data_IF_048004052611
#
_entry.id   IF_048004052611
#
_cell.length_a   1.000
_cell.length_b   1.000
_cell.length_c   1.000
_cell.angle_alpha   90.00
_cell.angle_beta   90.00
_cell.angle_gamma   90.00
#
_symmetry.space_group_name_H-M   'P 1'
#
loop_
_entity.id
_entity.type
_entity.pdbx_description
1 polymer ?
#
# COMPACT_ATOMS: atom_id res chain seq x y z
N UNK A 1 13.04 13.30 -7.39
CA UNK A 1 11.92 13.62 -6.79
C UNK A 1 12.85 14.17 -5.46
N UNK A 2 13.39 13.55 -4.45
CA UNK A 2 13.87 14.44 -3.29
C UNK A 2 14.34 15.63 -3.83
N UNK A 3 13.66 17.09 -3.01
CA UNK A 3 14.27 18.09 -3.16
C UNK A 3 13.58 18.81 -4.38
N UNK A 4 12.33 18.06 -5.16
CA UNK A 4 11.68 18.74 -6.38
C UNK A 4 10.69 19.39 -5.79
N UNK A 5 10.09 20.68 -7.23
CA UNK A 5 9.01 21.39 -6.50
C UNK A 5 7.86 20.92 -7.59
N UNK A 6 6.46 20.10 -7.26
CA UNK A 6 5.94 19.42 -8.48
C UNK A 6 4.48 19.40 -7.91
N UNK A 7 3.85 20.21 -9.64
CA UNK A 7 2.40 19.75 -9.56
C UNK A 7 2.04 18.63 -9.25
N UNK A 8 0.65 18.28 -8.40
CA UNK A 8 0.44 17.26 -7.76
C UNK A 8 -1.17 17.85 -8.98
N UNK A 9 -1.58 16.76 -9.81
CA UNK A 9 -2.85 17.07 -10.72
C UNK A 9 -3.88 16.20 -10.70
N UNK A 10 -4.91 15.99 -10.70
CA UNK A 10 -6.14 14.89 -10.22
C UNK A 10 -7.47 15.43 -10.60
N UNK A 11 -8.41 14.32 -10.72
CA UNK A 11 -9.92 14.69 -11.05
C UNK A 11 -10.02 14.39 -9.63
N UNK A 12 -11.33 15.23 -8.83
CA UNK A 12 -12.01 14.78 -7.85
C UNK A 12 -13.34 15.42 -8.18
N UNK A 13 -14.37 13.92 -8.46
CA UNK A 13 -15.45 13.79 -8.95
C UNK A 13 -15.40 14.34 -10.52
N UNK A 14 -15.41 15.48 -10.89
CA UNK A 14 -16.00 16.62 -12.07
C UNK A 14 -15.18 17.54 -12.07
N UNK A 15 -14.37 17.49 -11.05
CA UNK A 15 -13.40 18.73 -10.88
C UNK A 15 -12.04 18.62 -10.81
N UNK A 16 -11.11 18.91 -11.99
CA UNK A 16 -9.69 19.22 -12.25
C UNK A 16 -9.09 19.91 -10.70
N UNK A 17 -8.33 19.14 -10.01
CA UNK A 17 -7.50 19.92 -9.21
C UNK A 17 -6.23 19.64 -9.92
N UNK A 18 -5.01 21.00 -9.50
CA UNK A 18 -4.02 21.25 -9.46
C UNK A 18 -3.44 22.09 -7.94
N UNK A 19 -2.56 20.98 -7.03
CA UNK A 19 -2.23 21.50 -6.15
C UNK A 19 -0.35 21.51 -6.38
N UNK A 20 0.15 22.64 -5.27
CA UNK A 20 1.52 23.22 -5.14
C UNK A 20 1.99 21.71 -4.17
N UNK A 21 3.07 21.12 -4.45
CA UNK A 21 3.81 20.05 -3.78
C UNK A 21 5.33 20.49 -3.38
N UNK A 22 6.19 20.30 -2.33
CA UNK A 22 7.60 20.04 -2.16
C UNK A 22 7.90 18.58 -0.98
N UNK A 23 8.68 18.05 -2.25
CA UNK A 23 9.23 16.82 -1.77
C UNK A 23 10.68 16.84 -1.12
N UNK A 24 10.56 17.00 0.18
CA UNK A 24 11.38 16.97 1.04
C UNK A 24 11.83 15.53 1.34
N UNK A 25 10.92 14.33 1.21
CA UNK A 25 11.22 12.97 1.77
C UNK A 25 9.59 12.30 1.01
N UNK A 26 10.71 10.64 0.49
CA UNK A 26 9.37 9.64 -0.20
C UNK A 26 8.58 9.18 1.19
N UNK A 27 7.76 10.20 2.00
CA UNK A 27 6.40 9.45 2.73
C UNK A 27 5.02 10.39 2.38
N UNK A 28 4.41 10.28 2.96
CA UNK A 28 2.67 10.86 3.08
C UNK A 28 3.45 12.40 3.64
N UNK A 29 3.31 13.92 3.56
CA UNK A 29 3.37 14.90 4.41
C UNK A 29 2.78 14.39 5.68
N UNK A 30 3.48 14.62 7.07
CA UNK A 30 3.46 14.35 8.02
C UNK A 30 4.46 15.40 8.73
N UNK A 31 3.08 15.82 10.32
CA UNK A 31 3.57 16.78 10.99
C UNK A 31 5.04 16.11 11.92
N UNK A 32 5.69 16.52 11.92
CA UNK A 32 6.93 16.06 13.08
C UNK A 32 7.21 17.48 14.20
N UNK A 33 6.62 17.40 15.25
CA UNK A 33 6.67 18.23 16.24
C UNK A 33 6.64 20.00 15.70
N UNK A 34 5.34 20.05 14.79
CA UNK A 34 5.01 21.45 13.76
C UNK A 34 5.94 21.74 13.12
N UNK A 35 6.94 21.30 12.58
CA UNK A 35 6.94 21.23 11.09
C UNK A 35 6.35 19.88 10.33
N UNK A 36 6.27 20.10 9.37
CA UNK A 36 5.78 19.44 7.78
C UNK A 36 7.23 18.86 7.44
N UNK A 37 6.87 17.20 6.93
CA UNK A 37 7.70 16.75 5.62
C UNK A 37 7.36 15.62 5.08
N UNK A 38 7.91 15.35 3.87
CA UNK A 38 7.56 13.99 2.78
C UNK A 38 7.04 14.88 1.73
N UNK A 39 6.24 14.42 1.34
CA UNK A 39 5.18 15.07 -0.42
C UNK A 39 4.43 15.90 0.63
N UNK A 40 4.86 17.27 1.12
CA UNK A 40 3.52 18.40 1.21
C UNK A 40 2.96 19.43 0.21
N UNK A 41 1.75 19.68 0.48
CA UNK A 41 1.64 20.76 -0.12
C UNK A 41 2.47 22.00 0.33
N UNK A 42 2.74 23.17 -0.46
CA UNK A 42 3.51 24.13 0.06
C UNK A 42 2.51 25.23 1.16
N UNK A 43 1.78 25.46 1.18
CA UNK A 43 1.05 25.66 2.52
C UNK A 43 1.33 25.30 4.08
N UNK A 44 1.59 23.99 3.79
CA UNK A 44 1.94 22.84 4.91
C UNK A 44 3.51 23.43 5.26
N UNK A 45 4.47 23.89 4.46
CA UNK A 45 5.74 23.81 4.30
C UNK A 45 5.87 25.62 4.87
N UNK A 46 5.23 26.60 5.08
CA UNK A 46 5.34 28.05 4.65
C UNK A 46 5.38 28.73 3.28
N UNK A 47 5.34 27.86 2.52
CA UNK A 47 4.88 28.44 0.93
C UNK A 47 3.94 28.95 0.81
N UNK A 48 3.93 29.86 -0.69
CA UNK A 48 2.71 30.61 -1.12
C UNK A 48 1.57 29.62 -1.49
N UNK A 49 0.28 30.18 -0.64
CA UNK A 49 -0.71 29.17 -1.52
C UNK A 49 -1.28 30.25 -3.10
N UNK A 50 -1.59 28.65 -3.39
CA UNK A 50 -1.79 28.71 -5.03
C UNK A 50 -0.76 28.94 -6.29
N UNK A 51 0.27 28.85 -5.80
CA UNK A 51 1.21 29.21 -7.19
C UNK A 51 0.83 28.40 -8.43
N UNK A 52 -0.67 27.74 -8.55
CA UNK A 52 -0.90 26.99 -9.76
C UNK A 52 -2.27 27.94 -9.84
N UNK A 53 -2.59 27.78 -10.89
CA UNK A 53 -4.26 28.20 -11.83
C UNK A 53 -4.64 27.19 -11.97
N UNK A 54 -5.69 26.64 -12.43
CA UNK A 54 -6.39 25.46 -13.08
C UNK A 54 -7.05 26.50 -14.37
N UNK A 55 -6.74 25.91 -16.03
CA UNK A 55 -7.47 26.69 -16.76
C UNK A 55 -8.69 25.76 -17.33
N UNK A 56 -8.19 24.40 -17.59
CA UNK A 56 -9.23 24.09 -17.95
C UNK A 56 -9.00 21.73 -17.55
N UNK A 57 -10.32 21.48 -17.20
CA UNK A 57 -9.83 19.87 -16.68
C UNK A 57 -11.02 19.04 -17.63
N UNK A 58 -10.26 18.05 -18.80
CA UNK A 58 -11.53 16.96 -19.45
C UNK A 58 -10.86 15.82 -19.19
N UNK A 59 -12.07 14.89 -18.85
CA UNK A 59 -11.80 13.70 -19.02
C UNK A 59 -12.87 13.01 -20.14
N UNK A 60 -12.16 12.24 -21.47
CA UNK A 60 -12.51 11.87 -22.24
C UNK A 60 -11.64 10.39 -22.90
N UNK A 61 -12.83 9.44 -23.24
CA UNK A 61 -11.94 8.46 -24.20
C UNK A 61 -11.05 8.11 -23.05
N UNK A 62 -10.83 7.53 -21.29
CA UNK A 62 -10.10 6.92 -20.69
C UNK A 62 -8.87 7.99 -20.56
N UNK A 63 -8.80 9.22 -21.01
CA UNK A 63 -7.63 10.31 -20.60
C UNK A 63 -8.17 11.06 -19.61
N UNK A 64 -7.43 11.50 -19.21
CA UNK A 64 -7.56 13.27 -17.98
C UNK A 64 -6.61 14.20 -18.70
N UNK A 65 -7.10 15.20 -19.39
CA UNK A 65 -6.24 16.65 -19.34
C UNK A 65 -6.66 17.42 -18.57
N UNK A 66 -5.68 17.73 -17.66
CA UNK A 66 -5.89 19.16 -16.68
C UNK A 66 -4.52 19.98 -17.17
N UNK A 67 -4.82 21.55 -17.59
CA UNK A 67 -4.16 22.60 -18.21
C UNK A 67 -4.42 23.68 -17.25
N UNK A 68 -2.88 23.70 -16.71
CA UNK A 68 -3.04 25.17 -15.14
C UNK A 68 -1.85 25.98 -15.72
N UNK A 69 -1.78 27.16 -15.28
CA UNK A 69 -0.45 27.90 -15.29
C UNK A 69 -0.07 28.09 -14.23
N UNK A 70 1.47 28.12 -13.85
CA UNK A 70 2.27 28.32 -12.93
C UNK A 70 3.48 29.76 -13.27
N UNK A 71 3.19 30.58 -12.05
CA UNK A 71 4.94 31.25 -12.29
C UNK A 71 5.84 30.72 -12.70
N UNK A 72 7.09 31.48 -13.30
CA UNK A 72 8.53 30.74 -13.94
C UNK A 72 9.41 31.11 -13.16
N UNK A 73 8.86 32.45 -12.49
CA UNK A 73 9.66 32.89 -11.45
C UNK A 73 9.27 32.20 -10.20
N UNK A 74 10.94 32.28 -9.27
CA UNK A 74 10.49 31.81 -7.62
C UNK A 74 9.45 33.33 -6.94
N UNK A 75 8.72 33.14 -6.39
CA UNK A 75 7.42 34.18 -6.02
C UNK A 75 8.62 34.22 -4.01
N UNK A 76 9.43 34.53 -3.94
CA UNK A 76 10.02 34.62 -2.38
C UNK A 76 9.73 33.01 -1.58
N UNK A 77 9.29 31.90 -2.61
CA UNK A 77 9.25 30.83 -1.76
C UNK A 77 10.63 29.88 -1.93
N UNK A 78 10.72 29.57 -0.81
CA UNK A 78 12.73 29.28 -0.74
C UNK A 78 12.50 27.53 -1.54
N UNK A 79 11.05 26.63 -1.39
CA UNK A 79 10.82 25.75 -2.01
C UNK A 79 10.80 25.55 -3.59
N UNK A 80 10.87 26.89 -3.51
CA UNK A 80 9.97 26.96 -5.85
C UNK A 80 11.21 27.13 -6.22
N UNK A 81 11.21 26.07 -7.40
CA UNK A 81 12.27 25.80 -8.62
C UNK A 81 11.79 26.90 -10.29
N UNK A 82 12.99 27.54 -9.99
CA UNK A 82 12.83 28.60 -11.12
C UNK A 82 13.10 27.45 -12.41
N UNK A 83 12.44 27.98 -13.38
CA UNK A 83 12.20 27.34 -14.72
C UNK A 83 13.02 28.21 -15.56
N UNK A 84 13.87 27.69 -15.95
CA UNK A 84 14.79 28.15 -16.44
C UNK A 84 14.34 28.47 -18.31
N UNK A 85 14.28 29.91 -18.60
CA UNK A 85 13.70 29.67 -19.99
C UNK A 85 14.89 30.08 -20.74
N UNK A 86 15.80 29.73 -20.53
CA UNK A 86 17.70 29.28 -21.19
C UNK A 86 18.29 28.26 -20.60
N UNK A 87 18.46 27.31 -22.23
CA UNK A 87 19.08 26.13 -21.30
C UNK A 87 18.19 24.90 -21.02
N UNK A 88 18.68 23.93 -20.62
CA UNK A 88 17.89 22.49 -20.60
C UNK A 88 17.39 22.64 -19.28
N UNK A 89 16.17 22.17 -19.34
CA UNK A 89 15.78 21.97 -16.97
C UNK A 89 15.32 20.83 -17.40
N UNK A 90 15.57 19.76 -15.91
CA UNK A 90 15.27 19.25 -15.88
C UNK A 90 14.01 18.49 -15.44
N UNK A 91 13.40 18.05 -15.63
CA UNK A 91 11.77 17.38 -15.09
C UNK A 91 11.57 16.26 -14.74
N UNK A 92 10.52 15.63 -14.00
CA UNK A 92 10.06 14.31 -13.14
C UNK A 92 8.88 14.08 -13.01
N UNK A 93 8.22 12.97 -13.62
CA UNK A 93 6.87 12.97 -13.45
C UNK A 93 6.93 11.59 -12.85
N UNK A 94 5.33 11.17 -12.12
CA UNK A 94 4.93 10.11 -11.39
C UNK A 94 3.40 10.12 -11.41
N UNK A 95 3.30 9.37 -11.95
CA UNK A 95 1.82 8.18 -11.44
C UNK A 95 1.25 8.06 -10.60
N UNK A 96 0.26 7.63 -9.14
CA UNK A 96 0.18 7.17 -8.31
C UNK A 96 -1.72 7.10 -8.06
N UNK A 97 -1.23 6.49 -7.00
CA UNK A 97 -3.16 6.75 -6.70
C UNK A 97 -2.60 7.87 -5.37
N UNK A 98 -3.88 8.54 -5.03
CA UNK A 98 -4.18 9.02 -3.26
C UNK A 98 -4.81 8.25 -2.49
N UNK A 99 -4.75 8.72 -0.78
CA UNK A 99 -5.25 8.06 -0.02
C UNK A 99 -6.31 8.87 0.06
N UNK A 100 -7.51 8.52 1.08
CA UNK A 100 -8.69 8.91 1.68
C UNK A 100 -8.49 10.40 2.04
N UNK A 101 -7.24 10.98 2.48
CA UNK A 101 -6.68 12.08 2.34
C UNK A 101 -6.95 12.84 1.45
N UNK A 102 -6.86 12.70 0.19
CA UNK A 102 -6.20 12.97 -0.91
C UNK A 102 -4.64 13.31 -1.11
N UNK A 103 -4.07 12.44 -0.24
CA UNK A 103 -2.39 13.03 0.11
C UNK A 103 -1.52 12.06 -1.11
N UNK A 104 -0.78 12.23 -1.97
CA UNK A 104 -0.03 11.64 -2.66
C UNK A 104 0.39 10.01 -1.88
N UNK A 105 0.15 8.78 -2.51
CA UNK A 105 0.77 7.81 -2.15
C UNK A 105 2.12 6.99 -3.24
N UNK A 106 2.42 6.32 -2.68
CA UNK A 106 4.05 5.40 -3.70
C UNK A 106 2.91 5.30 -5.14
N UNK A 107 3.82 5.98 -6.14
CA UNK A 107 3.52 5.78 -7.17
C UNK A 107 4.22 4.46 -8.00
N UNK A 108 2.71 4.19 -8.85
CA UNK A 108 2.86 2.98 -9.73
C UNK A 108 3.82 3.21 -10.98
N UNK A 109 3.87 4.59 -11.67
CA UNK A 109 4.83 4.43 -12.86
C UNK A 109 5.48 5.74 -12.72
N UNK A 110 6.97 6.16 -12.66
CA UNK A 110 7.60 6.86 -12.16
C UNK A 110 8.65 7.04 -13.38
N UNK A 111 9.24 8.41 -13.99
CA UNK A 111 10.07 8.31 -15.02
C UNK A 111 11.90 7.97 -14.00
N UNK A 112 12.15 6.74 -15.24
CA UNK A 112 13.52 6.05 -14.88
C UNK A 112 14.83 6.91 -15.14
N UNK A 113 15.22 7.61 -14.97
CA UNK A 113 16.49 8.58 -15.48
C UNK A 113 16.22 9.62 -15.76
N UNK A 114 16.86 10.60 -16.54
CA UNK A 114 17.14 11.98 -16.33
C UNK A 114 15.97 12.75 -17.95
N UNK A 115 15.31 13.36 -17.37
CA UNK A 115 14.06 13.85 -18.87
C UNK A 115 14.90 15.70 -18.66
N UNK A 116 15.62 16.01 -19.88
CA UNK A 116 15.81 17.63 -20.17
C UNK A 116 14.86 17.67 -21.17
N UNK A 117 14.08 19.35 -20.74
CA UNK A 117 13.15 19.83 -21.89
C UNK A 117 13.58 21.17 -21.30
N UNK A 118 14.11 21.66 -23.12
CA UNK A 118 14.15 23.17 -22.76
C UNK A 118 12.90 23.68 -23.21
N UNK A 119 12.62 24.56 -22.53
CA UNK A 119 11.48 25.22 -22.34
C UNK A 119 11.24 26.60 -22.81
N UNK A 120 12.47 27.18 -23.26
CA UNK A 120 12.54 28.37 -24.14
C UNK A 120 12.78 28.61 -25.56
N UNK A 121 12.94 27.18 -26.31
CA UNK A 121 12.98 26.86 -27.67
C UNK A 121 11.45 27.79 -28.01
N UNK A 122 12.22 28.22 -29.33
CA UNK A 122 10.74 28.81 -30.04
C UNK A 122 9.73 27.87 -30.34
N UNK A 123 8.32 27.87 -30.55
CA UNK A 123 7.76 26.74 -30.78
C UNK A 123 7.79 26.20 -32.16
N UNK A 124 8.42 24.63 -32.20
CA UNK A 124 9.15 24.35 -32.98
C UNK A 124 7.24 23.19 -33.20
N UNK A 125 7.25 22.51 -34.45
CA UNK A 125 6.92 21.88 -34.67
C UNK A 125 6.45 20.40 -33.62
N UNK A 126 4.98 20.03 -33.24
CA UNK A 126 4.49 18.94 -32.17
C UNK A 126 5.28 18.02 -32.56
N UNK A 127 6.14 18.12 -31.42
CA UNK A 127 6.98 16.33 -31.47
C UNK A 127 6.25 15.76 -30.34
N UNK A 128 5.13 15.89 -29.97
CA UNK A 128 4.19 14.62 -28.90
C UNK A 128 3.81 13.55 -29.65
N UNK A 129 4.33 12.44 -28.83
CA UNK A 129 3.40 11.07 -29.19
C UNK A 129 1.96 10.93 -29.42
N UNK A 130 1.36 10.42 -29.80
CA UNK A 130 -0.32 9.83 -29.47
C UNK A 130 -0.36 8.90 -28.16
N UNK A 131 -1.15 9.13 -27.26
CA UNK A 131 -1.59 8.34 -26.20
C UNK A 131 -1.76 6.94 -26.91
N UNK A 132 -1.14 5.94 -26.86
CA UNK A 132 -0.94 4.55 -27.40
C UNK A 132 -1.99 3.87 -26.19
N UNK A 133 -3.37 3.24 -26.58
CA UNK A 133 -3.51 2.23 -25.46
C UNK A 133 -3.04 0.95 -25.34
N UNK A 134 -1.93 1.05 -24.53
CA UNK A 134 -1.35 -0.35 -24.21
C UNK A 134 -2.89 -1.70 -23.94
N UNK A 135 -2.65 -2.73 -24.59
CA UNK A 135 -3.19 -4.09 -24.71
C UNK A 135 -3.07 -4.31 -23.32
N UNK A 136 -4.29 -4.78 -22.68
CA UNK A 136 -4.65 -4.63 -20.83
C UNK A 136 -3.49 -5.96 -21.14
N UNK A 137 -2.51 -5.76 -20.47
CA UNK A 137 -1.89 -7.32 -20.23
C UNK A 137 -2.96 -7.69 -19.21
N UNK A 138 -3.25 -9.64 -19.80
CA UNK A 138 -3.90 -10.05 -18.88
C UNK A 138 -3.81 -10.77 -17.64
N UNK A 139 -4.66 -9.91 -16.60
CA UNK A 139 -4.55 -9.20 -15.15
C UNK A 139 -3.34 -10.22 -14.73
N UNK A 140 -2.33 -9.72 -13.98
CA UNK A 140 -1.21 -9.86 -13.46
C UNK A 140 -1.31 -10.56 -12.51
N UNK A 141 -1.32 -11.95 -11.91
CA UNK A 141 -1.91 -12.32 -10.53
C UNK A 141 -0.55 -11.84 -9.72
N UNK A 142 -1.24 -11.30 -8.59
CA UNK A 142 -0.57 -10.65 -7.71
C UNK A 142 -0.12 -12.23 -6.69
N UNK A 143 0.49 -11.84 -5.94
CA UNK A 143 1.75 -12.72 -4.94
C UNK A 143 0.56 -13.52 -4.02
N UNK A 144 -0.54 -12.59 -3.20
CA UNK A 144 -1.41 -13.22 -1.87
C UNK A 144 -2.59 -14.15 -2.93
N UNK A 145 -3.54 -14.42 -1.52
CA UNK A 145 -3.45 -13.79 -0.43
C UNK A 145 -2.91 -14.38 0.50
N UNK A 146 -1.40 -13.82 0.75
CA UNK A 146 -0.19 -14.17 2.12
C UNK A 146 -1.11 -14.93 3.36
N UNK A 147 -0.96 -15.66 3.89
CA UNK A 147 -1.84 -15.83 5.45
C UNK A 147 -0.97 -16.35 6.63
N UNK A 148 -1.48 -16.72 7.60
CA UNK A 148 -0.63 -17.10 9.09
C UNK A 148 -1.99 -17.98 9.49
N UNK A 149 -1.69 -18.70 9.53
CA UNK A 149 -3.08 -19.55 9.95
C UNK A 149 -2.56 -21.03 10.81
N UNK A 150 -1.15 -20.86 11.47
CA UNK A 150 -0.78 -22.04 11.79
C UNK A 150 -1.39 -21.68 13.00
N UNK A 151 -2.38 -23.01 14.01
CA UNK A 151 -2.46 -22.70 15.40
C UNK A 151 -1.52 -22.59 16.48
N UNK A 152 -0.02 -23.23 16.08
CA UNK A 152 0.77 -23.08 16.77
C UNK A 152 1.35 -21.59 17.14
N UNK A 153 1.06 -20.93 16.07
CA UNK A 153 1.69 -19.67 15.85
C UNK A 153 1.12 -18.77 17.56
N UNK A 154 1.97 -17.88 18.45
CA UNK A 154 0.98 -17.09 19.13
C UNK A 154 1.74 -15.95 19.11
N UNK A 155 3.36 -16.16 18.34
CA UNK A 155 4.52 -14.78 18.22
C UNK A 155 4.23 -14.76 16.49
N UNK A 156 4.05 -13.14 16.80
CA UNK A 156 4.71 -12.43 15.57
C UNK A 156 5.76 -11.38 15.64
N UNK A 157 6.86 -11.65 14.44
CA UNK A 157 7.39 -10.78 14.12
C UNK A 157 7.08 -9.86 13.59
N UNK A 158 7.01 -8.60 13.55
CA UNK A 158 6.43 -7.01 12.79
C UNK A 158 7.47 -6.27 12.60
N UNK A 159 7.72 -6.67 11.29
CA UNK A 159 8.73 -5.47 10.61
C UNK A 159 7.96 -4.90 9.40
N UNK A 160 9.03 -3.53 9.34
CA UNK A 160 8.67 -2.53 7.74
C UNK A 160 9.39 -2.91 6.89
N UNK A 161 9.10 -2.45 5.53
CA UNK A 161 9.22 -3.21 4.75
C UNK A 161 8.45 -2.71 2.88
N UNK A 162 10.26 -2.60 1.81
CA UNK A 162 9.25 -2.22 0.73
C UNK A 162 7.84 -2.79 0.37
N UNK A 163 6.48 -2.06 -0.26
CA UNK A 163 5.72 -2.80 -0.46
C UNK A 163 5.53 -3.48 -1.87
N UNK A 164 6.23 -3.97 -2.32
CA UNK A 164 6.21 -5.39 -3.33
C UNK A 164 5.81 -4.79 -4.50
N UNK A 165 5.53 -3.52 -5.43
CA UNK A 165 4.83 -2.75 -6.09
C UNK A 165 3.58 -3.18 -6.58
N UNK A 166 2.92 -3.56 -7.81
CA UNK A 166 1.65 -3.55 -8.36
C UNK A 166 1.02 -5.23 -7.57
N UNK A 167 2.13 -5.97 -7.86
CA UNK A 167 1.62 -7.74 -7.34
C UNK A 167 2.20 -7.75 -5.58
N UNK A 168 2.40 -7.03 -5.17
CA UNK A 168 2.72 -6.98 -3.44
C UNK A 168 1.35 -6.49 -2.55
N UNK A 169 1.85 -5.07 -1.81
CA UNK A 169 0.47 -4.68 -1.14
C UNK A 169 -0.40 -4.07 -1.96
N UNK A 170 -0.17 -3.31 -3.23
CA UNK A 170 -1.43 -2.86 -3.77
C UNK A 170 -1.99 -3.61 -4.48
N UNK A 171 -1.66 -4.81 -5.00
CA UNK A 171 -2.39 -6.27 -5.60
C UNK A 171 -3.15 -6.63 -4.86
N UNK A 172 -2.88 -6.86 -3.51
CA UNK A 172 -3.30 -7.84 -2.79
C UNK A 172 -4.43 -7.00 -2.10
N UNK A 173 -4.20 -5.86 -1.72
CA UNK A 173 -4.92 -4.53 -0.82
C UNK A 173 -6.06 -4.04 -1.02
N UNK A 174 -6.04 -3.73 -3.03
CA UNK A 174 -6.42 -2.62 -3.41
C UNK A 174 -6.00 -1.06 -3.01
N UNK A 175 -5.24 -1.45 -2.31
CA UNK A 175 -4.78 0.30 -1.50
C UNK A 175 -3.24 0.05 -1.97
N UNK A 176 -3.38 1.72 -1.72
CA UNK A 176 -1.88 2.39 -1.82
C UNK A 176 -1.37 2.71 -0.30
N UNK A 177 0.02 2.10 -0.48
CA UNK A 177 0.72 2.05 0.88
C UNK A 177 1.73 3.35 1.12
N UNK A 178 2.14 3.95 2.06
CA UNK A 178 2.68 5.38 2.09
C UNK A 178 4.38 5.07 1.65
N UNK A 179 4.47 4.08 0.65
CA UNK A 179 5.80 3.84 0.55
C UNK A 179 6.41 2.68 1.11
N UNK A 180 6.03 2.22 2.29
CA UNK A 180 6.27 1.06 3.09
C UNK A 180 5.34 0.19 3.23
N UNK A 181 5.35 -0.76 4.20
CA UNK A 181 3.76 -1.82 4.21
C UNK A 181 4.48 -3.07 5.46
N UNK A 182 3.53 -3.33 6.29
CA UNK A 182 4.06 -4.19 7.37
C UNK A 182 4.37 -5.56 6.84
N UNK A 183 5.26 -6.26 7.40
CA UNK A 183 6.05 -7.46 7.05
C UNK A 183 5.95 -8.60 8.59
N UNK A 184 5.00 -9.40 8.58
CA UNK A 184 4.71 -10.31 9.34
C UNK A 184 5.11 -11.86 9.49
N UNK A 185 6.05 -12.07 10.24
CA UNK A 185 7.03 -13.34 10.48
C UNK A 185 7.62 -13.29 8.58
N UNK A 186 8.13 -12.63 8.00
CA UNK A 186 8.41 -12.10 7.05
C UNK A 186 7.80 -12.44 5.64
N UNK A 187 6.08 -12.41 5.90
CA UNK A 187 5.05 -12.35 4.63
C UNK A 187 4.30 -10.99 5.07
N UNK A 188 4.60 -10.62 3.71
CA UNK A 188 4.06 -8.91 2.88
C UNK A 188 2.54 -8.88 3.81
N UNK A 189 2.45 -7.69 4.61
CA UNK A 189 0.84 -7.85 5.20
C UNK A 189 0.25 -9.00 5.30
N UNK A 190 0.60 -10.26 5.59
CA UNK A 190 -0.63 -11.21 5.35
C UNK A 190 -1.40 -11.16 6.37
N UNK A 191 -2.77 -12.55 6.02
CA UNK A 191 -4.39 -11.90 7.09
C UNK A 191 -3.66 -12.75 8.17
N UNK A 192 -3.73 -12.68 9.04
CA UNK A 192 -3.69 -13.42 10.70
C UNK A 192 -4.67 -13.95 11.11
N UNK A 193 -4.75 -15.32 11.09
CA UNK A 193 -5.66 -16.17 12.44
C UNK A 193 -5.65 -16.02 13.55
N UNK A 194 -6.43 -15.13 14.26
CA UNK A 194 -6.16 -15.74 16.08
C UNK A 194 -7.60 -15.87 16.44
N UNK A 195 -6.93 -16.90 17.79
CA UNK A 195 -8.38 -17.48 17.98
C UNK A 195 -8.77 -16.63 19.56
N UNK A 196 -10.01 -16.76 19.65
CA UNK A 196 -10.53 -15.88 20.88
C UNK A 196 -9.62 -16.42 22.15
N UNK A 197 -9.67 -15.36 23.24
CA UNK A 197 -9.43 -16.51 24.75
C UNK A 197 -8.11 -16.69 24.62
N UNK A 198 -7.60 -16.77 23.54
CA UNK A 198 -5.99 -16.79 23.45
C UNK A 198 -4.60 -15.69 23.63
N UNK A 199 -3.46 -15.62 24.21
CA UNK A 199 -2.81 -14.30 24.44
C UNK A 199 -1.61 -14.56 23.38
N UNK A 200 -1.27 -13.83 22.45
CA UNK A 200 -0.54 -13.54 21.39
C UNK A 200 0.51 -12.59 21.91
N UNK A 201 1.74 -12.22 20.69
CA UNK A 201 2.41 -11.59 21.14
C UNK A 201 3.23 -11.19 20.24
N UNK A 202 3.13 -9.73 19.64
CA UNK A 202 3.73 -8.96 18.40
C UNK A 202 5.14 -8.33 19.05
N UNK A 203 6.13 -8.82 18.46
CA UNK A 203 7.38 -8.54 18.57
C UNK A 203 7.73 -7.44 17.43
N UNK A 204 7.52 -6.07 17.67
CA UNK A 204 7.84 -5.16 16.93
C UNK A 204 8.46 -4.35 16.47
N UNK A 205 9.37 -4.11 15.31
CA UNK A 205 10.56 -3.41 14.80
C UNK A 205 9.85 -2.65 13.51
N UNK A 206 9.15 -1.97 14.25
CA UNK A 206 8.87 -0.12 12.90
C UNK A 206 9.23 0.47 12.84
N UNK A 207 10.39 0.85 14.24
CA UNK A 207 10.71 2.08 14.95
C UNK A 207 10.27 3.00 15.49
N UNK A 208 10.92 3.67 16.32
CA UNK A 208 10.65 4.22 18.15
C UNK A 208 11.31 5.44 17.40
N UNK A 209 11.46 6.26 16.61
CA UNK A 209 11.78 7.85 16.75
C UNK A 209 11.07 8.41 16.07
N UNK A 210 10.35 9.23 16.57
CA UNK A 210 8.79 9.96 16.34
C UNK A 210 9.34 10.82 15.52
N UNK A 211 11.00 11.67 15.53
CA UNK A 211 11.38 12.68 14.82
C UNK A 211 11.30 12.32 12.90
N UNK A 212 11.49 10.56 12.95
CA UNK A 212 11.81 9.98 11.43
C UNK A 212 10.40 9.51 11.35
N UNK A 213 9.69 10.67 10.43
CA UNK A 213 7.85 10.22 10.01
C UNK A 213 7.96 9.27 8.79
N UNK A 214 9.13 8.91 8.21
CA UNK A 214 9.29 7.93 7.39
C UNK A 214 9.64 6.91 7.76
N UNK A 215 10.26 6.73 9.32
CA UNK A 215 10.14 4.93 9.71
C UNK A 215 9.69 5.14 11.10
N UNK A 216 8.94 6.19 11.22
CA UNK A 216 8.20 5.84 12.80
C UNK A 216 6.81 5.39 12.48
N UNK A 217 6.73 4.20 12.79
CA UNK A 217 5.50 3.31 12.25
C UNK A 217 5.48 2.22 13.65
N UNK A 218 4.82 3.14 15.07
CA UNK A 218 4.15 2.07 16.15
C UNK A 218 3.14 1.41 15.57
N UNK A 219 2.99 0.35 16.40
CA UNK A 219 2.00 -1.57 15.72
C UNK A 219 0.53 -0.41 16.56
N UNK A 220 -0.40 -1.36 16.17
CA UNK A 220 -1.59 -1.39 17.03
C UNK A 220 -2.68 -1.78 16.16
N UNK A 221 -3.53 -2.11 16.86
CA UNK A 221 -4.88 -2.80 16.62
C UNK A 221 -6.06 -2.28 16.22
N UNK A 222 -6.92 -2.52 15.15
CA UNK A 222 -8.26 -1.40 15.45
C UNK A 222 -9.21 -2.13 14.77
N UNK A 223 -10.44 -1.59 14.86
CA UNK A 223 -11.17 -1.82 13.85
C UNK A 223 -11.29 -1.14 12.57
N UNK A 224 -10.56 0.03 12.31
CA UNK A 224 -9.87 0.78 10.90
C UNK A 224 -9.29 0.28 9.99
N UNK A 225 -9.63 0.31 9.11
CA UNK A 225 -9.11 -1.01 7.65
C UNK A 225 -7.77 0.07 7.34
N UNK A 226 -7.85 1.39 7.72
CA UNK A 226 -6.56 2.22 6.83
C UNK A 226 -5.49 2.37 7.92
N UNK A 227 -6.04 2.59 9.69
CA UNK A 227 -5.15 2.95 10.48
C UNK A 227 -4.67 4.40 10.14
N UNK A 228 -3.57 4.88 11.06
CA UNK A 228 -3.06 6.08 10.92
C UNK A 228 -4.18 6.70 11.68
N UNK A 229 -4.01 6.59 13.22
CA UNK A 229 -4.93 6.89 14.01
C UNK A 229 -4.45 8.19 14.89
N UNK A 230 -3.37 8.70 14.23
CA UNK A 230 -2.80 10.14 15.21
C UNK A 230 -3.16 11.25 13.41
N UNK A 231 -3.82 10.83 12.48
CA UNK A 231 -3.91 11.86 11.33
C UNK A 231 -5.50 12.16 11.75
N UNK A 232 -5.91 11.52 12.28
CA UNK A 232 -7.71 11.96 12.26
C UNK A 232 -7.90 13.08 13.33
N UNK A 233 -9.11 14.01 13.27
CA UNK A 233 -9.60 15.09 14.11
C UNK A 233 -10.13 14.27 15.17
N UNK A 234 -10.34 14.94 15.96
CA UNK A 234 -11.03 14.42 17.56
C UNK A 234 -12.17 13.84 16.92
N UNK A 235 -12.97 14.31 16.19
CA UNK A 235 -14.42 13.66 15.86
C UNK A 235 -14.48 12.29 15.04
N UNK A 236 -13.31 12.38 14.34
CA UNK A 236 -13.21 11.13 13.56
C UNK A 236 -13.11 10.05 14.54
N UNK A 237 -12.06 10.05 15.36
CA UNK A 237 -11.60 9.22 16.38
C UNK A 237 -12.33 8.66 16.99
N UNK A 238 -13.36 9.50 17.63
CA UNK A 238 -14.75 8.91 18.34
C UNK A 238 -15.41 7.32 17.31
N UNK A 239 -15.83 7.52 15.98
CA UNK A 239 -15.89 5.86 15.23
C UNK A 239 -14.82 5.13 15.11
N UNK A 240 -13.54 5.19 15.63
CA UNK A 240 -12.60 4.13 15.40
C UNK A 240 -12.52 3.89 16.65
N UNK A 241 -12.25 2.45 16.82
CA UNK A 241 -12.02 1.39 18.25
C UNK A 241 -10.78 1.10 17.71
N UNK A 242 -9.78 1.01 19.15
CA UNK A 242 -8.58 0.51 19.66
C UNK A 242 -8.63 -0.70 20.00
N UNK A 243 -8.05 -1.27 19.96
CA UNK A 243 -7.81 -3.01 20.82
C UNK A 243 -7.06 -3.46 21.63
N UNK A 244 -5.64 -2.66 20.75
CA UNK A 244 -4.43 -2.73 21.38
C UNK A 244 -3.12 -2.25 20.87
N UNK A 245 -2.34 -1.83 21.64
CA UNK A 245 -0.94 -1.00 20.78
C UNK A 245 -1.11 0.71 21.26
N UNK A 246 -2.21 1.21 21.72
CA UNK A 246 -2.12 2.30 22.56
C UNK A 246 -2.47 2.75 23.25
N UNK A 247 -2.33 3.80 24.37
CA UNK A 247 -2.23 4.04 25.81
C UNK A 247 -2.87 5.50 25.60
N UNK A 248 -3.49 5.20 26.53
CA UNK A 248 -4.64 6.30 26.93
C UNK A 248 -3.51 7.20 28.07
N UNK A 249 -3.42 8.81 28.57
CA UNK A 249 -3.42 8.98 29.30
C UNK A 249 -4.66 10.19 30.67
N UNK A 250 -4.04 10.38 31.45
CA UNK A 250 -5.40 10.79 32.11
C UNK A 250 -5.97 11.25 31.56
N UNK A 251 -5.67 12.61 30.69
CA UNK A 251 -6.36 13.47 30.18
C UNK A 251 -7.08 12.99 29.00
N UNK A 252 -7.12 11.38 28.57
CA UNK A 252 -7.57 10.82 27.15
C UNK A 252 -6.99 10.69 26.07
N UNK A 253 -5.57 11.22 26.47
CA UNK A 253 -4.88 11.56 25.02
C UNK A 253 -3.97 10.32 24.59
N UNK A 254 -4.53 10.03 23.17
CA UNK A 254 -3.58 8.88 23.21
C UNK A 254 -2.07 8.60 22.86
N UNK A 255 -1.59 7.75 22.98
CA UNK A 255 -0.02 7.57 22.82
C UNK A 255 0.15 6.15 22.72
N UNK A 256 1.14 5.77 21.62
CA UNK A 256 1.10 4.28 21.28
C UNK A 256 2.47 3.78 22.28
N UNK A 257 2.11 2.78 22.47
CA UNK A 257 2.91 2.01 23.40
C UNK A 257 3.12 0.73 22.58
N UNK A 258 3.48 0.62 21.25
CA UNK A 258 4.34 -0.26 20.52
C UNK A 258 4.90 -0.18 19.57
N UNK A 259 5.77 0.62 20.03
CA UNK A 259 7.01 1.39 19.13
C UNK A 259 8.82 0.71 19.18
N UNK A 260 9.32 0.06 18.68
CA UNK A 260 10.61 -0.81 19.01
C UNK A 260 11.43 -0.58 17.88
N UNK A 261 12.45 -1.11 18.33
CA UNK A 261 13.75 -0.62 16.85
C UNK A 261 13.30 -0.86 15.76
N UNK A 262 13.82 0.27 14.45
CA UNK A 262 13.57 0.16 13.41
C UNK A 262 14.34 -1.22 12.79
N UNK A 263 13.68 -2.49 11.95
CA UNK A 263 14.31 -3.53 11.34
C UNK A 263 13.54 -3.29 9.58
N UNK A 264 13.74 -3.11 8.58
CA UNK A 264 13.26 -2.63 7.29
C UNK A 264 14.09 -3.33 6.51
N UNK A 265 12.87 -4.46 5.21
CA UNK A 265 13.53 -5.34 4.26
C UNK A 265 13.05 -3.91 3.26
N UNK A 266 14.66 -4.37 2.96
CA UNK A 266 14.95 -3.12 1.88
C UNK A 266 15.88 -3.56 0.13
N UNK A 267 15.90 -2.88 -0.73
CA UNK A 267 16.37 -3.52 -1.67
C UNK A 267 18.17 -3.88 -1.57
N UNK A 268 18.80 -4.62 -2.04
CA UNK A 268 20.01 -5.02 -1.92
C UNK A 268 20.62 -3.64 -3.54
N UNK A 269 21.53 -3.36 -2.85
CA UNK A 269 22.20 -2.25 -3.63
C UNK A 269 22.45 -1.86 -4.46
N UNK A 270 21.73 -2.33 -6.01
CA UNK A 270 22.32 -1.98 -7.60
C UNK A 270 20.78 -2.02 -8.52
N UNK A 271 19.39 -2.36 -7.60
CA UNK A 271 18.54 -3.27 -8.75
C UNK A 271 18.00 -2.24 -9.61
N UNK A 272 18.35 -1.90 -11.13
CA UNK A 272 17.38 -1.60 -11.94
C UNK A 272 16.34 -2.00 -11.95
N UNK A 273 16.25 -3.15 -11.55
CA UNK A 273 14.58 -3.92 -11.83
C UNK A 273 13.65 -3.71 -10.97
N UNK A 274 12.24 -3.76 -11.95
CA UNK A 274 11.04 -3.64 -11.18
C UNK A 274 10.57 -4.44 -9.87
N UNK A 275 10.35 -3.45 -8.89
CA UNK A 275 9.96 -4.93 -8.03
C UNK A 275 8.67 -5.73 -8.73
N UNK A 276 7.94 -5.43 -9.77
CA UNK A 276 6.76 -5.93 -10.59
C UNK A 276 7.28 -7.44 -11.43
N UNK A 277 9.07 -7.05 -11.59
CA UNK A 277 9.58 -8.51 -12.45
C UNK A 277 9.81 -9.81 -11.66
N UNK A 278 9.31 -9.48 -10.47
CA UNK A 278 9.69 -10.91 -9.45
C UNK A 278 8.22 -12.31 -10.19
N UNK A 279 8.70 -13.25 -9.96
CA UNK A 279 7.41 -13.71 -10.98
C UNK A 279 6.70 -14.54 -9.43
N UNK A 280 7.51 -14.28 -8.15
CA UNK A 280 6.27 -15.02 -7.05
C UNK A 280 7.08 -13.78 -5.71
N UNK A 281 6.50 -14.48 -4.45
CA UNK A 281 6.82 -13.54 -3.35
C UNK A 281 7.59 -14.17 -2.79
N UNK A 282 8.32 -15.35 -2.85
CA UNK A 282 9.26 -15.85 -2.22
C UNK A 282 10.92 -15.49 -2.82
N UNK A 283 10.28 -15.01 -4.53
CA UNK A 283 11.67 -14.62 -5.05
C UNK A 283 11.93 -13.57 -5.16
N UNK A 284 10.62 -12.43 -4.74
CA UNK A 284 10.61 -10.67 -4.38
C UNK A 284 11.26 -10.92 -2.97
N UNK A 285 10.72 -11.45 -1.78
CA UNK A 285 11.60 -11.77 -0.23
C UNK A 285 12.54 -11.85 -0.78
N UNK A 286 13.34 -13.10 -0.89
CA UNK A 286 14.86 -13.32 -0.68
C UNK A 286 15.44 -12.12 -1.86
N UNK A 287 15.05 -11.33 -2.53
CA UNK A 287 16.14 -10.50 -2.70
C UNK A 287 16.12 -9.25 -1.85
N UNK A 288 15.43 -9.16 -1.29
CA UNK A 288 15.64 -7.91 0.23
C UNK A 288 16.56 -8.20 1.22
N UNK A 289 17.27 -7.07 1.58
CA UNK A 289 18.13 -7.10 2.69
C UNK A 289 17.31 -6.83 3.42
N UNK A 290 17.68 -7.24 5.32
CA UNK A 290 17.10 -6.83 6.14
C UNK A 290 18.11 -5.79 6.94
N UNK A 291 17.80 -4.38 7.04
CA UNK A 291 18.41 -3.73 8.01
C UNK A 291 18.03 -3.33 8.81
N UNK A 292 18.59 -3.28 10.30
CA UNK A 292 18.27 -2.91 11.57
C UNK A 292 19.23 -2.07 11.93
N UNK A 293 18.23 -1.09 13.38
CA UNK A 293 18.71 0.19 13.65
C UNK A 293 19.50 -0.78 15.10
N UNK A 294 20.36 -0.39 15.48
CA UNK A 294 20.43 -0.99 17.56
C UNK A 294 19.37 -0.46 18.29
N UNK A 295 18.90 -1.49 19.12
CA UNK A 295 17.84 -0.66 19.93
C UNK A 295 17.19 -2.25 20.50
N UNK A 296 16.45 -2.02 21.06
CA UNK A 296 15.37 -3.47 21.09
C UNK A 296 14.39 -3.41 20.74
N UNK A 297 13.17 -4.65 20.33
CA UNK A 297 11.94 -4.56 19.74
C UNK A 297 11.40 -3.98 20.61
N UNK A 298 9.89 -3.41 20.54
CA UNK A 298 8.25 -3.46 21.83
C UNK A 298 7.79 -4.64 21.46
N UNK A 299 7.42 -4.82 22.81
CA UNK A 299 6.30 -6.27 22.81
C UNK A 299 5.21 -5.85 23.05
N UNK A 300 4.07 -6.27 22.40
CA UNK A 300 2.58 -5.93 22.56
C UNK A 300 1.68 -7.27 22.67
N UNK A 301 1.00 -7.46 23.83
CA UNK A 301 0.11 -8.22 23.95
C UNK A 301 -1.10 -7.77 23.49
N UNK A 302 -1.62 -9.23 22.74
CA UNK A 302 -3.44 -8.86 22.47
C UNK A 302 -4.12 -10.41 22.73
N UNK A 303 -4.67 -10.20 23.61
CA UNK A 303 -5.73 -10.89 23.82
C UNK A 303 -7.38 -11.30 23.55
N UNK A 304 -8.02 -11.20 22.31
CA UNK A 304 -9.12 -10.71 21.43
C UNK A 304 -9.77 -11.32 22.33
N UNK A 305 -10.89 -11.07 23.19
CA UNK A 305 -11.79 -11.67 24.00
C UNK A 305 -13.14 -12.24 23.30
N UNK A 306 -14.23 -12.82 24.18
CA UNK A 306 -15.54 -12.73 23.62
C UNK A 306 -16.02 -12.20 22.59
N UNK A 307 -16.11 -10.78 22.80
CA UNK A 307 -16.70 -9.17 22.33
C UNK A 307 -15.51 -8.99 21.80
N UNK A 308 -14.40 -9.47 20.80
CA UNK A 308 -13.77 -8.82 19.90
C UNK A 308 -14.63 -9.22 18.50
N UNK A 309 -14.64 -8.49 17.15
CA UNK A 309 -15.12 -8.53 16.49
C UNK A 309 -14.28 -9.47 15.26
N UNK A 310 -15.67 -10.63 14.48
CA UNK A 310 -14.42 -11.32 13.79
C UNK A 310 -13.34 -10.82 13.11
N UNK A 311 -13.02 -9.72 12.60
CA UNK A 311 -12.54 -8.65 11.56
C UNK A 311 -11.91 -7.31 12.35
N UNK A 312 -10.63 -7.82 12.46
CA UNK A 312 -10.14 -6.57 13.36
C UNK A 312 -8.76 -6.29 12.16
N UNK A 313 -8.05 -5.48 12.12
CA UNK A 313 -6.74 -4.72 11.80
C UNK A 313 -5.62 -4.18 12.37
N UNK A 314 -4.60 -4.84 11.53
CA UNK A 314 -3.53 -4.21 12.43
C UNK A 314 -2.68 -2.97 11.64
N UNK A 315 -2.39 -2.20 12.03
CA UNK A 315 -1.97 -0.44 11.52
C UNK A 315 -0.53 -0.48 11.70
N UNK A 316 -0.31 0.42 11.19
CA UNK A 316 0.71 2.00 11.75
C UNK A 316 0.04 2.90 12.11
N UNK A 317 0.24 3.30 13.54
CA UNK A 317 -0.59 4.75 14.72
C UNK A 317 -0.53 5.95 13.67
N UNK A 318 0.72 6.14 13.03
CA UNK A 318 1.35 7.37 11.99
C UNK A 318 0.93 7.41 10.95
N UNK A 319 0.90 6.33 10.09
CA UNK A 319 0.62 6.47 8.66
C UNK A 319 -0.73 5.36 8.11
N UNK A 320 -1.24 5.64 7.10
CA UNK A 320 -2.26 4.60 6.95
C UNK A 320 -1.68 3.76 5.53
N UNK A 321 -2.73 2.69 5.50
CA UNK A 321 -2.91 1.31 4.81
C UNK A 321 -1.00 0.70 4.72
N UNK A 322 -0.66 0.50 5.99
CA UNK A 322 0.46 -0.46 5.62
C UNK A 322 0.15 -2.27 5.91
N UNK A 323 -0.57 -2.39 6.94
CA UNK A 323 -1.07 -3.66 7.39
C UNK A 323 -2.40 -4.12 6.68
N UNK A 324 -2.76 -5.36 7.33
CA UNK A 324 -4.39 -6.16 6.54
C UNK A 324 -4.74 -6.58 8.02
N UNK A 325 -5.74 -7.60 7.37
CA UNK A 325 -6.84 -8.50 8.57
C UNK A 325 -6.50 -8.79 9.14
N UNK A 326 -6.87 -9.02 10.63
CA UNK A 326 -7.10 -10.40 11.40
C UNK A 326 -8.11 -10.03 11.92
N UNK A 327 -8.54 -12.10 11.58
CA UNK A 327 -9.28 -13.11 11.40
C UNK A 327 -9.51 -13.32 13.20
N UNK A 328 -10.37 -12.80 13.79
CA UNK A 328 -10.97 -13.86 15.46
C UNK A 328 -11.54 -14.62 14.86
N UNK A 329 -11.33 -15.91 15.21
CA UNK A 329 -12.12 -17.19 14.91
C UNK A 329 -12.14 -17.89 16.49
N UNK A 330 -13.08 -19.03 16.91
CA UNK A 330 -12.94 -20.01 18.12
C UNK A 330 -12.28 -20.82 17.71
N UNK A 331 -11.90 -21.17 16.63
CA UNK A 331 -11.00 -22.36 16.24
C UNK A 331 -10.53 -22.07 14.79
N UNK A 332 -9.02 -22.05 14.63
CA UNK A 332 -8.32 -21.95 13.38
C UNK A 332 -8.08 -23.78 12.82
N UNK A 333 -8.77 -23.76 11.53
CA UNK A 333 -9.49 -25.12 10.99
C UNK A 333 -7.88 -24.75 10.04
N UNK A 334 -6.97 -25.45 9.94
CA UNK A 334 -6.37 -26.51 8.51
C UNK A 334 -6.88 -26.78 8.10
N UNK A 335 -7.63 -26.39 6.59
CA UNK A 335 -8.05 -27.07 5.46
C UNK A 335 -6.65 -27.81 4.55
N UNK A 336 -6.68 -29.15 5.34
CA UNK A 336 -5.45 -30.28 4.74
C UNK A 336 -6.23 -30.28 3.39
N UNK A 337 -4.60 -30.51 2.77
CA UNK A 337 -5.01 -30.70 0.60
C UNK A 337 -5.88 -31.81 0.86
N UNK A 338 -6.91 -31.74 0.24
CA UNK A 338 -8.04 -32.51 -0.03
C UNK A 338 -7.10 -33.28 -1.38
N UNK A 339 -6.52 -34.92 -0.94
CA UNK A 339 -6.11 -35.77 -1.73
C UNK A 339 -7.27 -36.85 -2.10
N UNK A 340 -8.08 -35.98 -2.56
CA UNK A 340 -9.06 -36.74 -3.72
C UNK A 340 -7.73 -37.84 -4.81
N UNK A 341 -8.12 -38.69 -4.14
CA UNK A 341 -7.69 -40.16 -4.77
C UNK A 341 -8.85 -40.35 -5.46
N UNK A 342 -8.85 -40.10 -6.78
CA UNK A 342 -9.99 -41.00 -7.83
C UNK A 342 -9.43 -41.94 -8.09
N UNK A 343 -9.55 -43.36 -7.78
CA UNK A 343 -9.29 -44.38 -7.85
C UNK A 343 -9.86 -44.60 -9.14
N UNK A 344 -9.46 -44.61 -10.52
CA UNK A 344 -10.33 -45.27 -11.50
C UNK A 344 -10.08 -46.82 -11.37
N UNK A 345 -11.58 -47.33 -10.48
CA UNK A 345 -11.78 -48.51 -11.03
C UNK A 345 -12.31 -48.76 -12.36
N UNK A 346 -11.56 -49.56 -13.37
CA UNK A 346 -12.13 -49.78 -14.39
C UNK A 346 -13.03 -50.89 -14.98
N UNK A 347 -14.18 -50.43 -14.67
CA UNK A 347 -15.47 -51.69 -15.34
C UNK A 347 -15.63 -51.94 -16.68
N UNK A 348 -14.68 -53.21 -16.79
CA UNK A 348 -14.67 -53.64 -17.92
C UNK A 348 -16.35 -54.60 -18.06
N UNK A 349 -16.82 -54.00 -18.92
CA UNK A 349 -18.37 -54.38 -19.33
C UNK A 349 -17.84 -55.64 -20.49
N UNK A 350 -18.78 -57.07 -19.58
CA UNK A 350 -18.41 -58.07 -20.06
C UNK A 350 -20.08 -58.01 -20.83
N UNK A 351 -20.18 -58.17 -21.97
CA UNK A 351 -21.32 -58.49 -23.11
C UNK A 351 -21.22 -59.71 -23.50
N UNK A 352 -22.07 -60.86 -22.74
CA UNK A 352 -22.79 -62.01 -22.88
C UNK A 352 -23.86 -62.28 -22.36
N UNK A 353 -24.66 -62.61 -23.27
CA UNK A 353 -26.04 -63.22 -22.69
C UNK A 353 -27.66 -62.68 -22.82
N UNK A 354 -28.42 -62.72 -23.43
CA UNK A 354 -28.79 -64.33 -24.06
C UNK A 354 -30.20 -63.56 -24.47
N UNK A 355 -30.54 -63.56 -26.17
CA UNK A 355 -31.87 -63.69 -27.10
C UNK A 355 -32.71 -65.04 -26.91
N UNK A 356 -33.19 -65.20 -25.76
CA UNK A 356 -34.29 -66.63 -25.83
C UNK A 356 -35.72 -66.02 -25.32
N UNK A 357 -36.59 -65.88 -26.56
CA UNK A 357 -37.97 -66.45 -26.36
C UNK A 357 -38.99 -65.96 -25.21
N UNK A 358 -39.78 -65.20 -25.71
CA UNK A 358 -41.63 -65.25 -25.32
C UNK A 358 -42.45 -64.48 -27.00
N UNK A 359 -42.92 -66.07 -27.73
CA UNK A 359 -43.68 -66.99 -27.02
C UNK A 359 -45.40 -66.45 -27.20
N UNK A 360 -45.68 -66.71 -28.69
CA UNK A 360 -47.49 -66.94 -28.60
C UNK A 360 -48.45 -65.73 -28.43
N UNK A 361 -49.24 -64.92 -29.73
CA UNK A 361 -50.47 -65.97 -30.13
C UNK A 361 -50.98 -64.67 -31.48
N UNK A 362 -51.39 -65.27 -31.97
CA UNK A 362 -52.36 -65.08 -33.28
C UNK A 362 -53.27 -63.34 -33.50
N UNK A 363 -52.75 -63.25 -34.58
CA UNK A 363 -54.16 -63.05 -36.00
C UNK A 363 -54.12 -63.04 -37.22
N UNK A 364 -54.98 -63.64 -38.31
CA UNK A 364 -55.48 -63.53 -39.16
C UNK A 364 -54.14 -64.39 -40.30
#
# INVERSE_FOLDING_TARGET
>A
MIGSDVAVAYMDGLLGITADYNISGKFPCSNVLGKNGGVCPDEKVGGVPNGYQIHTYVRKDGITVITYRRNLLNTEDSGDKVFNQEGDTYLIWAVGKYNSFKEPTYHRLVLRGDLKLNLGRKPGVKNCESFTRSRMKATEKFWGPLRIRDPQVTTFTVRVGVPGGMKGYFGMTGRSSPGVAWYVNGLLSPELYLRRNRRYTFVVEGGNDPYNARFYHPFYITDDPHGGYAKYSEEERQSKKIYAGVEFDRRGRPHPSAAGRLCSWVHNTSHRYSMDDYPTYPKFRNSLMLKCSEGEPSILHFTPNASAPDLLYYQSYTQRDMGWKIFIVDEIINAAPSSLHISMISVISCVVTVLLWTGIRENV
#
